data_IF_864462577267
#
_entry.id   IF_864462577267
#
_cell.length_a   1.000
_cell.length_b   1.000
_cell.length_c   1.000
_cell.angle_alpha   90.00
_cell.angle_beta   90.00
_cell.angle_gamma   90.00
#
_symmetry.space_group_name_H-M   'P 1'
#
loop_
_entity.id
_entity.type
_entity.pdbx_description
1 polymer ?
#
# COMPACT_ATOMS: atom_id res chain seq x y z
N UNK A 1 -12.38 -24.12 -2.56
CA UNK A 1 -11.62 -22.98 -2.72
C UNK A 1 -11.58 -21.89 -1.36
N UNK A 2 -11.71 -21.85 -0.89
CA UNK A 2 -11.57 -20.62 -0.12
C UNK A 2 -10.87 -21.20 1.03
N UNK A 3 -10.83 -23.07 1.89
CA UNK A 3 -10.06 -23.53 2.66
C UNK A 3 -8.99 -23.34 2.42
N UNK A 4 -8.73 -23.45 1.09
CA UNK A 4 -6.96 -23.55 1.02
C UNK A 4 -6.28 -22.23 1.02
N UNK A 5 -7.22 -21.12 0.84
CA UNK A 5 -6.61 -19.56 0.80
C UNK A 5 -5.96 -19.87 2.47
N UNK A 6 -7.06 -20.28 3.37
CA UNK A 6 -6.74 -19.89 4.67
C UNK A 6 -6.04 -20.91 5.51
N UNK A 7 -5.41 -21.97 4.70
CA UNK A 7 -4.63 -23.31 5.37
C UNK A 7 -3.57 -22.13 5.09
N UNK A 8 -3.30 -21.84 3.44
CA UNK A 8 -1.67 -21.36 3.50
C UNK A 8 -1.84 -19.58 4.17
N UNK A 9 -2.47 -18.74 4.14
CA UNK A 9 -2.45 -17.70 5.15
C UNK A 9 -2.29 -18.26 6.70
N UNK A 10 -2.85 -19.41 7.27
CA UNK A 10 -2.16 -19.61 8.53
C UNK A 10 -1.38 -19.83 8.70
N UNK A 11 -0.40 -21.16 7.42
CA UNK A 11 1.31 -21.44 7.91
C UNK A 11 1.85 -20.29 7.01
N UNK A 12 1.28 -18.76 6.89
CA UNK A 12 2.26 -17.91 6.24
C UNK A 12 1.91 -17.09 7.53
N UNK A 13 1.35 -17.02 8.15
CA UNK A 13 1.21 -15.95 9.55
C UNK A 13 2.00 -16.87 10.48
N UNK A 14 2.08 -17.95 10.82
CA UNK A 14 2.87 -18.30 11.21
C UNK A 14 4.58 -18.64 11.23
N UNK A 15 4.52 -17.91 9.88
CA UNK A 15 6.29 -17.82 9.66
C UNK A 15 6.43 -19.21 8.89
N UNK A 16 5.46 -20.42 8.89
CA UNK A 16 5.71 -21.37 8.11
C UNK A 16 6.21 -21.09 6.40
N UNK A 17 6.52 -20.84 6.09
CA UNK A 17 6.62 -20.33 4.89
C UNK A 17 7.08 -21.38 3.79
N UNK A 18 8.22 -22.24 4.20
CA UNK A 18 8.51 -23.48 3.82
C UNK A 18 7.11 -24.33 3.24
N UNK A 19 7.00 -24.90 4.71
CA UNK A 19 5.28 -25.96 4.39
C UNK A 19 4.25 -25.25 3.59
N UNK A 20 3.67 -23.49 3.80
CA UNK A 20 2.63 -23.05 2.88
C UNK A 20 3.07 -23.50 1.77
N UNK A 21 4.84 -23.17 0.74
CA UNK A 21 4.59 -23.80 -0.44
C UNK A 21 4.64 -25.04 -0.77
N UNK A 22 5.07 -26.02 0.14
CA UNK A 22 5.25 -27.59 -0.26
C UNK A 22 3.66 -28.04 -0.07
N UNK A 23 2.75 -27.07 0.97
CA UNK A 23 1.15 -27.48 1.12
C UNK A 23 0.85 -27.20 -0.70
N UNK A 24 1.04 -25.84 -1.06
CA UNK A 24 0.90 -25.54 -2.78
C UNK A 24 1.24 -26.46 -4.00
N UNK A 25 2.21 -26.71 -3.24
CA UNK A 25 3.14 -27.75 -4.34
C UNK A 25 2.21 -29.01 -4.71
N UNK A 26 1.48 -29.77 -3.15
CA UNK A 26 0.70 -30.94 -3.26
C UNK A 26 -0.76 -30.97 -2.93
N UNK A 27 -0.87 -29.48 -3.84
CA UNK A 27 -2.73 -29.04 -4.09
C UNK A 27 -2.69 -30.26 -5.33
N UNK A 28 -3.84 -30.95 -5.19
CA UNK A 28 -4.59 -31.41 -6.18
C UNK A 28 -5.07 -31.06 -7.27
N UNK A 29 -4.91 -29.66 -7.10
CA UNK A 29 -5.77 -29.02 -8.17
C UNK A 29 -4.82 -27.39 -8.52
N UNK A 30 -5.17 -27.15 -9.39
CA UNK A 30 -4.42 -25.47 -9.47
C UNK A 30 -4.62 -24.79 -7.94
N UNK A 31 -3.34 -24.17 -8.10
CA UNK A 31 -3.30 -22.89 -6.82
C UNK A 31 -3.81 -21.46 -8.16
N UNK A 32 -4.99 -21.32 -7.09
CA UNK A 32 -5.55 -19.91 -7.52
C UNK A 32 -4.83 -18.59 -7.30
N UNK A 33 -5.51 -17.35 -7.89
CA UNK A 33 -4.46 -15.96 -7.29
C UNK A 33 -4.94 -15.97 -5.79
N UNK A 34 -5.77 -15.88 -5.08
CA UNK A 34 -5.52 -15.83 -3.58
C UNK A 34 -4.87 -16.58 -2.82
N UNK A 35 -4.56 -17.94 -3.14
CA UNK A 35 -3.44 -18.61 -2.97
C UNK A 35 -1.73 -18.03 -2.69
N UNK A 36 -1.41 -17.36 -4.36
CA UNK A 36 -0.45 -17.28 -4.39
C UNK A 36 -0.01 -15.60 -3.75
N UNK A 37 -1.34 -14.99 -3.83
CA UNK A 37 -1.31 -13.32 -3.28
C UNK A 37 -1.16 -13.74 -1.20
N UNK A 38 -1.95 -14.97 -1.09
CA UNK A 38 -1.34 -14.87 0.39
C UNK A 38 -0.21 -15.06 0.84
N UNK A 39 0.17 -16.02 0.29
CA UNK A 39 1.83 -16.93 0.10
C UNK A 39 2.52 -15.45 -0.37
N UNK A 40 2.58 -14.70 -1.17
CA UNK A 40 3.31 -13.60 -1.00
C UNK A 40 3.26 -12.31 -0.10
N UNK A 41 2.36 -12.17 0.31
CA UNK A 41 1.48 -11.30 1.82
C UNK A 41 2.24 -11.99 3.01
N UNK A 42 2.47 -13.52 3.15
CA UNK A 42 3.43 -13.81 4.48
C UNK A 42 4.69 -13.63 4.00
N UNK A 43 5.22 -13.87 2.94
CA UNK A 43 6.61 -13.75 2.30
C UNK A 43 6.85 -12.33 2.67
N UNK A 44 6.28 -11.21 2.65
CA UNK A 44 6.49 -9.77 3.20
C UNK A 44 6.75 -9.74 4.51
N UNK A 45 5.96 -10.01 5.21
CA UNK A 45 5.69 -9.98 6.85
C UNK A 45 7.17 -10.36 7.03
N UNK A 46 7.89 -11.58 6.68
CA UNK A 46 8.87 -12.31 7.43
C UNK A 46 10.16 -12.27 6.08
N UNK A 47 10.20 -11.24 5.31
CA UNK A 47 10.86 -10.83 4.34
C UNK A 47 11.72 -11.63 3.67
N UNK A 48 10.88 -12.70 3.13
CA UNK A 48 11.50 -14.02 2.72
C UNK A 48 11.28 -13.45 0.97
N UNK A 49 12.36 -13.00 0.50
CA UNK A 49 12.36 -12.69 -1.03
C UNK A 49 12.07 -13.74 -2.28
N UNK A 50 12.78 -14.96 -1.86
CA UNK A 50 12.90 -16.09 -2.58
C UNK A 50 11.27 -16.74 -3.24
N UNK A 51 10.76 -16.85 -1.82
CA UNK A 51 9.82 -17.06 -1.90
C UNK A 51 8.36 -16.48 -2.74
N UNK A 52 8.45 -15.02 -1.84
CA UNK A 52 8.15 -14.06 -2.49
C UNK A 52 8.02 -13.63 -4.14
N UNK A 53 9.08 -14.15 -4.47
CA UNK A 53 9.60 -14.06 -6.44
C UNK A 53 8.91 -14.89 -6.56
N UNK A 54 8.95 -16.00 -6.02
CA UNK A 54 7.47 -17.20 -6.73
C UNK A 54 6.60 -17.03 -6.93
N UNK A 55 6.22 -16.83 -5.82
CA UNK A 55 4.45 -16.06 -5.49
C UNK A 55 4.42 -15.08 -6.23
N UNK A 56 4.69 -14.36 -6.40
CA UNK A 56 4.82 -12.96 -7.63
C UNK A 56 4.66 -13.75 -9.20
N UNK A 57 5.94 -14.35 -9.46
CA UNK A 57 6.00 -14.87 -11.09
C UNK A 57 4.68 -15.61 -11.40
N UNK A 58 4.21 -16.58 -10.25
CA UNK A 58 3.02 -17.32 -10.84
C UNK A 58 1.71 -16.19 -10.69
N UNK A 59 1.51 -14.93 -10.35
CA UNK A 59 0.64 -14.13 -9.96
C UNK A 59 0.61 -13.44 -11.75
N UNK A 60 1.97 -12.89 -12.06
CA UNK A 60 2.23 -12.63 -13.25
C UNK A 60 1.69 -13.10 -14.68
N UNK A 61 2.14 -14.63 -14.19
CA UNK A 61 1.28 -15.42 -15.19
C UNK A 61 0.00 -15.29 -15.22
N UNK A 62 -0.64 -15.53 -14.10
CA UNK A 62 -2.43 -15.49 -14.14
C UNK A 62 -3.16 -13.85 -14.85
N UNK A 63 -2.03 -12.90 -14.14
CA UNK A 63 -2.74 -11.74 -14.15
C UNK A 63 -1.91 -10.15 -14.87
N UNK A 64 -1.09 -10.44 -15.83
CA UNK A 64 0.25 -9.72 -16.31
C UNK A 64 -0.78 -8.29 -16.29
N UNK A 65 -1.80 -8.11 -16.45
CA UNK A 65 -2.17 -6.70 -16.53
C UNK A 65 -2.77 -6.13 -15.24
N UNK A 66 -2.59 -6.78 -14.24
CA UNK A 66 -3.40 -6.34 -12.74
C UNK A 66 -2.14 -5.54 -12.06
N UNK A 67 -1.66 -4.66 -12.05
CA UNK A 67 -0.85 -3.76 -11.14
C UNK A 67 -0.68 -3.96 -10.08
N UNK A 68 -1.65 -4.34 -9.44
CA UNK A 68 -1.71 -4.76 -7.90
C UNK A 68 -0.87 -5.95 -7.35
N UNK A 69 -0.39 -6.57 -8.36
CA UNK A 69 0.19 -8.14 -8.11
C UNK A 69 1.85 -7.47 -8.46
N UNK A 70 2.50 -6.30 -9.10
CA UNK A 70 3.20 -6.15 -9.22
C UNK A 70 3.94 -4.77 -7.88
N UNK A 71 2.75 -4.05 -7.58
CA UNK A 71 3.08 -3.22 -6.29
C UNK A 71 3.08 -4.45 -5.02
N UNK A 72 2.73 -5.40 -4.75
CA UNK A 72 2.79 -6.36 -3.58
C UNK A 72 4.06 -6.74 -3.37
N UNK A 73 4.93 -7.26 -5.10
CA UNK A 73 6.30 -7.57 -5.28
C UNK A 73 7.48 -6.39 -4.77
N UNK A 74 6.96 -5.45 -5.32
CA UNK A 74 7.62 -3.68 -5.10
C UNK A 74 7.81 -3.31 -3.45
N UNK A 75 7.12 -3.97 -2.65
CA UNK A 75 6.56 -3.08 -1.25
C UNK A 75 7.52 -4.45 -0.70
N UNK A 76 7.99 -5.62 -1.38
CA UNK A 76 8.41 -6.53 -0.54
C UNK A 76 10.07 -6.40 -0.75
N UNK A 77 10.41 -5.60 -1.91
CA UNK A 77 11.90 -5.06 -2.60
C UNK A 77 11.82 -4.24 -1.47
N UNK A 78 11.18 -2.99 -1.06
CA UNK A 78 11.12 -1.89 -0.59
C UNK A 78 11.60 -2.28 1.25
N UNK A 79 10.48 -2.99 1.36
CA UNK A 79 10.68 -3.71 2.68
C UNK A 79 11.89 -3.79 3.30
N UNK A 80 12.45 -4.92 2.24
CA UNK A 80 13.69 -5.33 2.34
C UNK A 80 15.03 -4.49 2.18
N UNK A 81 14.67 -3.42 1.83
CA UNK A 81 15.86 -2.17 0.75
C UNK A 81 16.89 -2.58 0.01
N UNK A 82 15.74 -3.49 -0.74
CA UNK A 82 16.03 -3.84 -1.99
C UNK A 82 16.14 -2.71 -3.43
N UNK A 83 16.84 -1.72 -3.35
CA UNK A 83 16.35 -0.51 -4.12
C UNK A 83 16.29 -1.02 -5.64
N UNK A 84 17.53 -1.71 -6.03
CA UNK A 84 17.94 -2.08 -7.41
C UNK A 84 16.52 -2.64 -7.74
N UNK A 85 16.20 -3.84 -6.81
CA UNK A 85 14.88 -4.64 -7.92
C UNK A 85 13.74 -3.95 -7.46
N UNK A 86 13.68 -3.04 -6.36
CA UNK A 86 12.33 -2.22 -6.47
C UNK A 86 12.36 -1.18 -7.84
N UNK A 87 13.52 -0.31 -8.34
CA UNK A 87 13.62 0.68 -9.28
C UNK A 87 13.29 -0.38 -10.91
N UNK A 88 13.83 -1.45 -10.92
CA UNK A 88 13.90 -2.41 -11.95
C UNK A 88 12.39 -2.72 -12.13
N UNK A 89 11.68 -3.23 -11.15
CA UNK A 89 10.48 -3.49 -11.51
C UNK A 89 9.67 -2.30 -11.34
N UNK A 90 9.43 -0.98 -10.99
CA UNK A 90 9.15 -0.19 -11.19
C UNK A 90 9.13 0.32 -12.70
N UNK A 91 10.18 0.12 -13.34
CA UNK A 91 10.64 0.56 -14.98
C UNK A 91 10.16 -0.45 -15.75
N UNK A 92 9.72 -1.57 -15.43
CA UNK A 92 9.18 -2.82 -16.05
C UNK A 92 7.62 -2.64 -16.14
N UNK A 93 7.20 -2.02 -14.86
CA UNK A 93 5.47 -1.68 -14.80
C UNK A 93 5.28 -0.36 -15.32
N UNK A 94 6.45 0.63 -15.39
CA UNK A 94 6.10 1.85 -16.50
C UNK A 94 6.19 1.33 -18.35
N UNK A 95 7.12 0.98 -18.60
CA UNK A 95 7.10 -0.05 -19.30
C UNK A 95 5.41 -1.01 -20.60
N UNK A 96 5.17 -1.55 -19.37
CA UNK A 96 3.66 -2.10 -19.24
C UNK A 96 2.57 -1.36 -19.22
N UNK A 97 2.54 -0.20 -18.98
CA UNK A 97 1.90 0.82 -18.72
C UNK A 97 0.97 0.76 -17.54
N UNK A 98 1.63 -0.22 -16.57
CA UNK A 98 0.55 -0.89 -15.31
C UNK A 98 0.85 0.35 -14.25
N UNK A 99 0.03 1.01 -14.36
CA UNK A 99 0.08 2.17 -12.80
C UNK A 99 -0.41 1.77 -11.46
N UNK A 100 0.16 2.17 -10.30
CA UNK A 100 -1.11 2.05 -9.33
C UNK A 100 -2.35 2.81 -9.40
N UNK A 101 -3.09 2.27 -9.75
CA UNK A 101 -4.66 3.48 -9.12
C UNK A 101 -3.83 3.88 -7.98
N UNK A 102 -4.13 5.17 -8.01
CA UNK A 102 -3.66 6.33 -6.83
C UNK A 102 -4.91 6.23 -6.08
N UNK A 103 -4.72 5.75 -4.65
CA UNK A 103 -5.73 5.90 -3.71
C UNK A 103 -7.07 7.14 -3.69
N UNK A 104 -8.32 6.64 -3.94
CA UNK A 104 -8.79 8.05 -4.28
C UNK A 104 -9.85 8.16 -2.67
N UNK A 105 -10.20 9.57 -2.69
CA UNK A 105 -10.97 9.80 -1.65
C UNK A 105 -12.41 10.71 -2.71
N UNK A 106 -13.49 10.82 -1.88
CA UNK A 106 -14.66 11.32 -3.05
C UNK A 106 -15.47 11.90 -1.96
N UNK A 107 -16.11 13.27 -2.45
CA UNK A 107 -17.48 13.32 -1.46
C UNK A 107 -18.39 13.72 -2.90
N UNK A 108 -19.88 13.75 -2.06
CA UNK A 108 -20.82 14.06 -2.75
C UNK A 108 -21.51 15.34 -2.21
N UNK A 109 -21.11 16.38 -3.57
CA UNK A 109 -22.23 17.98 -2.75
C UNK A 109 -23.58 17.89 -3.60
N UNK A 110 -24.90 18.05 -3.30
CA UNK A 110 -25.83 18.29 -4.13
C UNK A 110 -25.96 17.49 -5.42
N UNK A 111 -25.56 16.23 -4.96
CA UNK A 111 -25.58 15.01 -6.11
C UNK A 111 -24.98 15.14 -7.29
N UNK A 112 -23.52 15.63 -6.64
CA UNK A 112 -22.41 15.86 -7.74
C UNK A 112 -21.31 15.08 -6.96
N UNK A 113 -20.56 14.33 -7.42
CA UNK A 113 -19.36 13.15 -6.75
C UNK A 113 -17.95 14.31 -7.10
N UNK A 114 -17.25 14.89 -6.70
CA UNK A 114 -15.68 15.40 -6.63
C UNK A 114 -15.00 13.94 -6.18
N UNK A 115 -14.13 13.69 -6.94
CA UNK A 115 -13.16 12.58 -6.73
C UNK A 115 -11.86 13.53 -6.78
N UNK A 116 -11.15 12.93 -5.75
CA UNK A 116 -9.51 13.43 -5.16
C UNK A 116 -8.44 12.03 -5.32
N UNK A 117 -7.80 12.29 -6.31
CA UNK A 117 -6.47 11.19 -6.27
C UNK A 117 -5.53 11.56 -5.23
N UNK A 118 -4.79 10.36 -4.64
CA UNK A 118 -3.48 10.82 -3.67
C UNK A 118 -2.32 10.84 -4.58
N UNK A 119 -2.04 12.17 -4.16
CA UNK A 119 -0.88 12.35 -5.07
C UNK A 119 -1.20 13.60 -6.93
N UNK A 120 -2.06 13.84 -6.84
CA UNK A 120 -2.72 14.57 -8.19
C UNK A 120 -2.85 16.12 -7.31
N UNK A 121 -1.85 16.87 -8.33
CA UNK A 121 -1.49 18.75 -8.23
C UNK A 121 -1.96 18.75 -9.22
N UNK A 122 -2.94 17.99 -10.77
CA UNK A 122 -2.84 18.93 -11.82
C UNK A 122 -4.52 19.47 -11.73
N UNK A 123 -4.99 19.80 -10.80
CA UNK A 123 -6.39 20.46 -11.12
C UNK A 123 -6.47 22.00 -10.37
N UNK A 124 -6.79 23.22 -11.18
CA UNK A 124 -6.47 24.15 -10.41
C UNK A 124 -7.32 24.01 -8.89
N UNK A 125 -8.64 23.26 -8.48
CA UNK A 125 -8.91 23.38 -7.46
C UNK A 125 -8.56 22.80 -6.54
N UNK A 126 -7.20 22.00 -7.02
CA UNK A 126 -6.42 21.15 -5.57
C UNK A 126 -5.27 22.43 -4.84
N UNK A 127 -5.18 23.08 -6.26
CA UNK A 127 -4.25 24.78 -5.24
C UNK A 127 -5.11 25.14 -4.36
N UNK A 128 -6.43 25.54 -4.96
CA UNK A 128 -7.34 26.24 -3.87
C UNK A 128 -7.23 25.38 -2.27
N UNK A 129 -7.65 24.03 -2.76
CA UNK A 129 -7.61 23.29 -1.23
C UNK A 129 -6.42 23.40 -0.34
N UNK A 130 -5.06 23.13 -1.14
CA UNK A 130 -3.70 23.22 -0.32
C UNK A 130 -3.62 24.71 0.52
N UNK A 131 -4.11 25.89 -0.52
CA UNK A 131 -4.19 26.96 0.33
C UNK A 131 -4.86 27.16 0.93
N UNK A 132 -6.46 26.94 1.11
CA UNK A 132 -7.42 26.68 2.57
C UNK A 132 -6.67 25.60 3.95
N UNK A 133 -6.03 24.46 3.15
CA UNK A 133 -5.51 24.09 4.55
C UNK A 133 -3.62 24.30 4.91
N UNK A 134 -3.30 24.93 4.31
CA UNK A 134 -2.09 26.04 4.35
C UNK A 134 -2.90 26.92 5.59
N UNK A 135 -3.97 28.00 5.27
CA UNK A 135 -4.33 29.27 5.87
C UNK A 135 -4.80 28.71 7.04
N UNK A 136 -5.77 27.26 7.30
CA UNK A 136 -6.36 26.54 8.67
C UNK A 136 -4.99 26.63 9.08
N UNK A 137 -4.20 25.39 8.60
CA UNK A 137 -2.99 25.31 9.78
C UNK A 137 -2.27 26.16 10.81
N UNK A 138 -2.01 27.51 9.71
CA UNK A 138 -1.60 28.92 10.41
C UNK A 138 -2.33 29.47 11.57
N UNK A 139 -3.85 29.14 11.62
CA UNK A 139 -4.76 29.58 12.21
C UNK A 139 -4.86 28.84 13.54
N UNK A 140 -5.11 27.70 13.49
CA UNK A 140 -4.76 26.41 14.48
C UNK A 140 -3.25 26.83 15.38
N UNK A 141 -1.97 26.75 14.48
CA UNK A 141 -1.02 26.98 15.40
C UNK A 141 -0.56 28.35 16.18
N UNK A 142 -1.23 29.50 15.53
CA UNK A 142 -1.34 31.05 16.56
C UNK A 142 -2.76 30.73 17.65
N UNK A 143 -3.45 29.65 17.27
CA UNK A 143 -4.12 29.52 19.02
C UNK A 143 -3.59 28.99 19.51
N UNK A 144 -2.25 27.67 19.46
CA UNK A 144 -1.45 27.45 20.42
C UNK A 144 -0.69 28.20 21.26
N UNK A 145 -0.32 28.98 20.23
CA UNK A 145 1.26 30.10 20.92
C UNK A 145 0.44 31.07 21.82
N UNK A 146 -1.31 31.48 21.53
CA UNK A 146 -2.39 32.60 22.52
C UNK A 146 -2.27 31.64 23.69
N UNK A 147 -2.70 30.58 24.04
CA UNK A 147 -3.43 29.71 25.02
C UNK A 147 -1.67 29.53 25.57
N UNK A 148 -0.49 29.60 25.52
CA UNK A 148 0.81 29.32 26.56
C UNK A 148 1.17 30.95 26.92
N UNK A 149 0.76 31.87 26.07
CA UNK A 149 1.21 33.24 26.90
C UNK A 149 0.25 33.94 27.58
N UNK A 150 -1.09 32.92 27.89
CA UNK A 150 -2.22 33.40 29.26
C UNK A 150 -2.16 32.45 30.41
N UNK A 151 -0.94 32.22 30.95
CA UNK A 151 -1.03 32.15 31.85
C UNK A 151 0.35 32.17 32.61
N UNK A 152 0.84 33.59 32.43
CA UNK A 152 2.29 33.98 32.76
C UNK A 152 1.23 35.09 33.28
N UNK A 153 0.34 35.23 34.76
CA UNK A 153 0.33 36.58 35.23
C UNK A 153 0.29 35.75 37.02
N UNK A 154 1.27 35.94 37.66
CA UNK A 154 1.23 36.04 39.54
C UNK A 154 2.38 36.66 39.25
N UNK A 155 2.54 37.75 39.61
CA UNK A 155 3.17 38.81 40.52
C UNK A 155 3.36 38.34 42.04
N UNK A 156 4.41 38.28 42.85
CA UNK A 156 4.53 38.03 44.15
C UNK A 156 4.94 39.25 44.77
N UNK A 157 4.12 39.05 45.97
CA UNK A 157 4.15 40.59 47.06
C UNK A 157 5.46 40.87 47.72
#
# INVERSE_FOLDING_TARGET
MEHYVNIVDLLGRAGRLNDACGFIENMAIAPDRGIWLSLLSACRVHQNIELGELAAHNLFKMEPTRGSNYIQLLNLYVEAGLKEKAANLRTMMRQKGLTKLPGCSWIEVKNKVDVFFSGDSSSPRTVKIYETLDSLRNSMKRKECDREAGETIYEPG
#
